data_IF_487579274073
#
_entry.id   IF_487579274073
#
_cell.length_a   1.000
_cell.length_b   1.000
_cell.length_c   1.000
_cell.angle_alpha   90.00
_cell.angle_beta   90.00
_cell.angle_gamma   90.00
#
_symmetry.space_group_name_H-M   'P 1'
#
loop_
_entity.id
_entity.type
_entity.pdbx_description
1 polymer ?
#
# COMPACT_ATOMS: atom_id res chain seq x y z
N UNK A 1 13.09 40.86 -7.48
CA UNK A 1 12.40 39.70 -8.74
C UNK A 1 10.90 40.03 -8.27
N UNK A 2 10.28 40.46 -9.11
CA UNK A 2 8.70 39.70 -9.20
C UNK A 2 8.54 38.91 -10.08
N UNK A 3 7.89 37.90 -9.73
CA UNK A 3 7.48 36.97 -10.45
C UNK A 3 5.97 37.22 -10.64
N UNK A 4 5.71 37.03 -11.94
CA UNK A 4 4.16 37.11 -12.20
C UNK A 4 3.63 35.82 -13.01
N UNK A 5 2.93 35.39 -12.30
CA UNK A 5 2.30 33.89 -12.16
C UNK A 5 0.94 34.42 -12.91
N UNK A 6 0.68 33.73 -13.88
CA UNK A 6 -1.13 33.64 -14.40
C UNK A 6 -1.45 32.09 -13.98
N UNK A 7 -2.44 32.76 -13.40
CA UNK A 7 -3.41 31.46 -12.89
C UNK A 7 -4.51 31.40 -13.17
N UNK A 8 -5.57 30.32 -13.93
CA UNK A 8 -6.06 30.42 -14.45
C UNK A 8 -8.03 30.53 -13.22
N UNK A 9 -8.69 31.19 -13.54
CA UNK A 9 -10.17 31.66 -12.55
C UNK A 9 -10.67 30.43 -12.13
N UNK A 10 -10.37 29.31 -12.17
CA UNK A 10 -11.19 28.02 -11.82
C UNK A 10 -10.09 27.74 -10.73
N UNK A 11 -8.67 28.01 -10.90
CA UNK A 11 -7.49 27.57 -9.71
C UNK A 11 -8.12 28.81 -8.32
N UNK A 12 -7.71 30.00 -9.25
CA UNK A 12 -8.20 31.06 -8.20
C UNK A 12 -9.58 30.60 -7.09
N UNK A 13 -11.14 30.03 -8.14
CA UNK A 13 -11.92 29.49 -6.79
C UNK A 13 -11.81 28.64 -6.22
N UNK A 14 -10.93 27.46 -6.43
CA UNK A 14 -10.77 26.66 -5.84
C UNK A 14 -10.06 27.26 -4.57
N UNK A 15 -9.16 28.10 -4.69
CA UNK A 15 -8.05 28.74 -3.48
C UNK A 15 -9.05 29.60 -2.54
N UNK A 16 -9.82 30.20 -3.32
CA UNK A 16 -10.94 31.05 -2.35
C UNK A 16 -12.46 29.83 -1.36
N UNK A 17 -12.56 28.87 -2.26
CA UNK A 17 -13.65 27.82 -1.61
C UNK A 17 -12.75 27.40 -0.70
N UNK A 18 -10.98 26.97 -0.50
CA UNK A 18 -10.75 26.23 0.34
C UNK A 18 -10.67 27.26 1.37
N UNK A 19 -10.07 28.20 1.48
CA UNK A 19 -10.24 29.15 2.58
C UNK A 19 -11.22 29.87 3.42
N UNK A 20 -12.43 29.76 2.52
CA UNK A 20 -13.71 29.91 3.19
C UNK A 20 -14.18 28.26 4.50
N UNK A 21 -13.59 27.36 3.90
CA UNK A 21 -13.19 26.08 4.54
C UNK A 21 -12.53 25.86 5.85
N UNK A 22 -11.92 26.98 6.55
CA UNK A 22 -10.63 26.91 7.15
C UNK A 22 -10.61 27.98 8.06
N UNK A 23 -10.93 28.72 8.25
CA UNK A 23 -11.20 30.18 9.59
C UNK A 23 -10.96 31.23 8.60
N UNK A 24 -11.47 32.06 8.71
CA UNK A 24 -11.38 33.27 8.26
C UNK A 24 -9.98 34.47 8.16
N UNK A 25 -8.94 33.91 8.50
CA UNK A 25 -7.99 34.69 9.07
C UNK A 25 -6.57 34.62 8.49
N UNK A 26 -6.82 33.18 7.40
CA UNK A 26 -5.35 32.55 6.66
C UNK A 26 -5.50 33.84 5.25
N UNK A 27 -4.13 34.55 5.04
CA UNK A 27 -3.43 34.83 4.29
C UNK A 27 -3.66 34.13 2.78
N UNK A 28 -3.66 34.75 1.82
CA UNK A 28 -3.38 34.07 0.17
C UNK A 28 -2.24 33.26 0.14
N UNK A 29 -1.34 33.98 0.83
CA UNK A 29 0.02 32.78 0.71
C UNK A 29 0.25 31.55 1.47
N UNK A 30 -0.66 31.78 2.59
CA UNK A 30 -0.87 30.15 3.39
C UNK A 30 -1.46 29.48 2.37
N UNK A 31 -2.60 30.13 2.50
CA UNK A 31 -3.93 28.82 1.76
C UNK A 31 -3.49 28.64 0.35
N UNK A 32 -2.33 28.99 -0.24
CA UNK A 32 -1.85 28.59 -1.68
C UNK A 32 -0.75 27.57 -0.90
N UNK A 33 -0.23 27.85 0.05
CA UNK A 33 1.22 26.54 0.52
C UNK A 33 0.21 25.96 1.08
N UNK A 34 -1.03 25.16 2.02
CA UNK A 34 -1.72 24.62 1.92
C UNK A 34 -2.04 23.74 1.31
N UNK A 35 -2.67 24.56 -0.10
CA UNK A 35 -2.98 23.73 -1.23
C UNK A 35 -1.98 22.72 -1.95
N UNK A 36 -1.18 23.77 -2.17
CA UNK A 36 0.19 23.05 -3.01
C UNK A 36 1.01 21.95 -1.67
N UNK A 37 0.78 22.35 -0.30
CA UNK A 37 0.77 21.03 0.72
C UNK A 37 0.39 19.49 0.88
N UNK A 38 -0.59 19.72 0.53
CA UNK A 38 -1.94 19.09 -0.07
C UNK A 38 -1.88 18.32 -1.46
N UNK A 39 -1.76 18.84 -2.07
CA UNK A 39 -1.66 18.39 -3.53
C UNK A 39 -0.33 17.66 -3.64
N UNK A 40 0.78 18.19 -3.01
CA UNK A 40 2.07 17.40 -3.09
C UNK A 40 1.91 15.98 -1.70
N UNK A 41 1.43 16.15 -0.35
CA UNK A 41 1.07 15.41 0.26
C UNK A 41 0.47 14.00 -0.47
N UNK A 42 -0.70 14.24 -0.90
CA UNK A 42 -1.54 13.35 -1.54
C UNK A 42 -0.66 12.45 -2.61
N UNK A 43 0.11 12.83 -3.13
CA UNK A 43 1.29 12.20 -3.89
C UNK A 43 2.31 11.61 -2.99
N UNK A 44 2.72 11.81 -1.75
CA UNK A 44 3.62 11.46 -1.30
C UNK A 44 3.36 9.97 -0.89
N UNK A 45 4.23 9.07 -1.81
CA UNK A 45 4.28 7.87 -1.23
C UNK A 45 5.64 7.09 -0.07
N UNK A 46 4.67 6.33 0.64
CA UNK A 46 5.49 5.75 2.16
C UNK A 46 6.24 4.80 1.33
N UNK A 47 8.08 5.27 2.02
CA UNK A 47 8.56 4.29 1.63
C UNK A 47 8.92 3.45 2.87
N UNK A 48 9.40 2.00 2.85
CA UNK A 48 9.79 1.34 3.70
C UNK A 48 11.03 0.67 3.60
N UNK A 49 11.74 0.93 4.96
CA UNK A 49 13.10 0.01 4.77
C UNK A 49 13.22 -1.30 4.42
N UNK A 50 14.60 -1.95 4.93
CA UNK A 50 14.21 -3.46 4.38
C UNK A 50 13.87 -4.19 5.68
N UNK A 51 14.17 -3.43 7.12
CA UNK A 51 13.42 -4.40 7.78
C UNK A 51 11.50 -4.08 8.23
N UNK A 52 11.68 -3.47 8.12
CA UNK A 52 9.90 -3.05 8.01
C UNK A 52 9.33 -3.51 6.60
N UNK A 53 10.00 -3.53 6.05
CA UNK A 53 9.37 -4.50 4.70
C UNK A 53 9.09 -6.37 5.38
N UNK A 54 10.28 -6.75 5.89
CA UNK A 54 10.28 -7.85 6.41
C UNK A 54 8.70 -7.70 7.60
N UNK A 55 8.72 -7.12 8.30
CA UNK A 55 7.73 -7.19 9.66
C UNK A 55 6.61 -7.14 8.88
N UNK A 56 6.48 -6.26 7.93
CA UNK A 56 4.93 -6.20 7.27
C UNK A 56 4.80 -7.67 6.60
N UNK A 57 6.10 -8.09 6.10
CA UNK A 57 5.60 -9.54 5.70
C UNK A 57 5.03 -10.72 6.24
N UNK A 58 5.51 -10.92 7.61
CA UNK A 58 5.18 -11.51 8.52
C UNK A 58 4.06 -11.24 9.26
N UNK A 59 3.39 -10.02 9.29
CA UNK A 59 2.35 -9.81 9.61
C UNK A 59 1.38 -9.88 8.84
N UNK A 60 1.74 -9.75 7.40
CA UNK A 60 0.64 -10.57 6.35
C UNK A 60 0.02 -11.85 6.27
N UNK A 61 1.24 -12.49 6.14
CA UNK A 61 1.55 -14.08 6.27
C UNK A 61 0.75 -15.03 7.74
N UNK A 62 1.21 -14.32 8.83
CA UNK A 62 0.07 -14.73 10.08
C UNK A 62 -1.04 -14.22 10.48
N UNK A 63 -1.53 -13.13 9.80
CA UNK A 63 -2.76 -12.84 9.51
C UNK A 63 -3.26 -13.35 8.35
N UNK A 64 -3.10 -13.91 7.42
CA UNK A 64 -3.49 -14.74 6.03
C UNK A 64 -3.70 -16.30 6.71
N UNK A 65 -2.98 -16.77 7.59
CA UNK A 65 -2.80 -18.05 8.00
C UNK A 65 -4.02 -17.94 9.06
N UNK A 66 -4.21 -17.16 10.17
CA UNK A 66 -4.87 -16.82 11.13
C UNK A 66 -6.73 -17.05 10.86
N UNK A 67 -6.34 -16.17 9.23
CA UNK A 67 -8.14 -15.81 9.27
C UNK A 67 -7.95 -16.69 7.64
N UNK A 68 -7.81 -17.77 7.44
CA UNK A 68 -7.48 -18.78 6.59
C UNK A 68 -8.88 -18.95 5.63
N UNK A 69 -10.53 -18.67 6.47
CA UNK A 69 -11.77 -18.63 5.86
C UNK A 69 -11.95 -17.23 5.36
N UNK A 70 -11.78 -16.45 5.34
CA UNK A 70 -11.58 -15.32 4.83
C UNK A 70 -10.60 -15.02 3.75
N UNK A 71 -9.15 -15.30 3.89
CA UNK A 71 -8.45 -15.49 2.78
C UNK A 71 -7.60 -16.90 2.03
N UNK A 72 -9.46 -17.83 1.81
CA UNK A 72 -8.98 -18.81 0.65
C UNK A 72 -7.96 -18.46 -0.46
N UNK A 73 -8.56 -17.13 -1.16
CA UNK A 73 -7.34 -16.70 -2.00
C UNK A 73 -7.33 -15.09 -2.20
N UNK A 74 -5.66 -14.92 -2.02
CA UNK A 74 -6.20 -13.53 -2.14
C UNK A 74 -4.08 -13.27 -2.98
N UNK A 75 -4.55 -11.88 -3.12
CA UNK A 75 -3.12 -11.27 -3.77
C UNK A 75 -2.59 -10.32 -2.88
N UNK A 76 -1.00 -10.08 -3.06
CA UNK A 76 -0.08 -9.53 -1.81
C UNK A 76 -0.79 -8.39 -1.53
N UNK A 77 -1.28 -7.17 -2.65
CA UNK A 77 -1.76 -5.90 -2.61
C UNK A 77 -3.08 -6.00 -1.49
N UNK A 78 -4.07 -7.04 -2.03
CA UNK A 78 -5.17 -7.43 -1.27
C UNK A 78 -4.98 -8.05 0.47
N UNK A 79 -4.04 -8.36 0.67
CA UNK A 79 -3.55 -8.95 1.46
C UNK A 79 -2.75 -8.14 2.42
N UNK A 80 -2.12 -6.76 2.31
CA UNK A 80 -1.75 -5.65 3.18
C UNK A 80 -2.91 -4.98 3.12
N UNK A 81 -4.17 -4.40 2.77
CA UNK A 81 -4.89 -3.95 2.95
C UNK A 81 -5.16 -4.65 3.96
N UNK A 82 -5.55 -5.82 4.07
CA UNK A 82 -6.43 -6.26 5.07
C UNK A 82 -5.66 -6.56 6.60
N UNK A 83 -4.26 -6.83 6.49
CA UNK A 83 -3.39 -7.32 7.45
C UNK A 83 -2.95 -5.84 7.90
N UNK A 84 -3.21 -5.03 7.55
CA UNK A 84 -2.39 -3.32 7.92
C UNK A 84 -3.40 -2.14 7.99
N UNK A 85 -3.88 -2.15 7.25
CA UNK A 85 -5.22 -1.56 7.18
C UNK A 85 -4.86 -0.07 6.42
N UNK A 86 -3.98 -0.54 5.28
CA UNK A 86 -3.21 0.81 4.65
C UNK A 86 -2.87 0.46 3.19
N UNK A 87 -3.33 1.76 2.87
CA UNK A 87 -3.34 1.69 0.90
C UNK A 87 -2.16 1.10 0.25
N UNK A 88 -2.21 -0.51 -0.28
CA UNK A 88 -1.17 -0.59 -1.08
C UNK A 88 -0.76 0.71 -2.39
N UNK A 89 -1.94 1.68 -2.92
CA UNK A 89 -1.31 2.71 -3.32
C UNK A 89 -0.55 3.93 -2.91
N UNK A 90 -0.85 3.57 -1.51
CA UNK A 90 0.11 5.00 -0.93
C UNK A 90 1.20 4.53 -0.73
N UNK A 91 1.96 3.39 -1.16
CA UNK A 91 3.36 2.73 -1.10
C UNK A 91 4.16 2.87 -2.37
N UNK A 92 5.48 3.28 -2.00
CA UNK A 92 6.72 3.76 -3.38
C UNK A 92 6.38 2.47 -4.59
N UNK A 93 6.95 3.23 -5.49
CA UNK A 93 6.72 1.81 -6.24
C UNK A 93 7.57 1.15 -6.31
N UNK A 94 8.80 1.44 -5.88
CA UNK A 94 10.12 0.29 -5.02
C UNK A 94 9.69 -0.30 -4.34
N UNK A 95 9.19 0.24 -2.81
CA UNK A 95 8.53 -0.63 -1.42
C UNK A 95 7.64 -1.53 -1.76
N UNK A 96 6.40 -1.23 -3.33
CA UNK A 96 5.61 -2.26 -3.18
C UNK A 96 6.22 -3.16 -4.48
N UNK A 97 7.41 -3.06 -5.31
CA UNK A 97 8.08 -4.13 -6.01
C UNK A 97 8.92 -5.14 -4.72
N UNK A 98 9.72 -4.51 -3.60
CA UNK A 98 10.09 -5.01 -2.97
C UNK A 98 9.34 -6.16 -1.98
N UNK A 99 8.28 -5.73 -1.59
CA UNK A 99 7.06 -5.92 -0.49
C UNK A 99 6.44 -7.52 -1.60
N UNK A 100 5.60 -7.32 -2.78
CA UNK A 100 6.21 -8.43 -3.50
C UNK A 100 6.77 -9.66 -3.95
N UNK A 101 8.09 -9.06 -4.31
CA UNK A 101 9.15 -9.66 -4.75
C UNK A 101 9.66 -10.97 -2.87
N UNK A 102 9.84 -10.55 -1.88
CA UNK A 102 10.16 -10.46 -0.43
C UNK A 102 9.04 -11.93 -0.18
N UNK A 103 7.68 -11.14 -0.27
CA UNK A 103 6.63 -11.99 0.12
C UNK A 103 6.27 -13.62 -0.63
N UNK A 104 6.76 -13.07 -1.82
CA UNK A 104 7.19 -14.56 -2.56
C UNK A 104 8.01 -15.57 -2.21
N UNK A 105 9.15 -14.97 -1.64
CA UNK A 105 10.20 -15.50 -1.29
C UNK A 105 10.11 -16.43 0.52
N UNK A 106 9.54 -15.39 1.00
CA UNK A 106 9.33 -15.84 2.07
C UNK A 106 8.13 -16.66 2.01
N UNK A 107 7.16 -16.97 1.73
CA UNK A 107 6.20 -17.71 1.08
C UNK A 107 7.03 -19.24 0.86
N UNK A 108 7.59 -19.34 -0.21
CA UNK A 108 8.19 -20.22 -0.54
C UNK A 108 9.36 -21.03 0.72
N UNK A 109 9.80 -19.72 0.98
CA UNK A 109 10.91 -20.54 2.75
C UNK A 109 10.06 -21.27 3.47
N UNK A 110 8.92 -20.76 4.09
CA UNK A 110 7.99 -21.33 4.76
C UNK A 110 7.86 -22.60 4.49
N UNK A 111 6.99 -22.09 3.10
CA UNK A 111 6.69 -23.97 2.49
C UNK A 111 7.69 -25.12 2.18
N UNK A 112 9.08 -24.76 2.47
CA UNK A 112 9.92 -25.56 2.11
C UNK A 112 10.36 -25.97 4.06
N UNK A 113 10.08 -25.33 4.50
CA UNK A 113 10.56 -25.63 6.01
C UNK A 113 9.09 -26.21 6.56
N UNK A 114 8.17 -25.95 6.32
CA UNK A 114 6.44 -26.33 7.26
C UNK A 114 6.88 -27.89 6.87
N UNK A 115 6.39 -28.31 8.21
CA UNK A 115 5.93 -29.69 8.30
C UNK A 115 5.00 -30.34 6.91
N UNK A 116 4.90 -31.59 7.29
CA UNK A 116 3.10 -31.84 6.37
C UNK A 116 2.44 -32.08 7.36
N UNK A 117 1.05 -31.24 6.74
CA UNK A 117 -0.30 -31.09 7.57
C UNK A 117 -0.07 -29.80 8.28
N UNK A 118 1.07 -29.05 8.09
CA UNK A 118 0.95 -27.51 8.35
C UNK A 118 0.92 -26.66 7.33
N UNK A 119 0.13 -25.48 7.87
CA UNK A 119 -0.64 -24.23 7.40
C UNK A 119 0.52 -23.34 6.68
N UNK A 120 0.45 -23.28 5.53
CA UNK A 120 1.38 -22.48 4.70
C UNK A 120 0.82 -21.68 3.78
N UNK A 121 1.05 -20.48 3.34
CA UNK A 121 0.60 -20.02 2.08
C UNK A 121 1.45 -19.79 0.85
N UNK A 122 0.61 -20.78 -0.16
CA UNK A 122 1.04 -20.75 -1.53
C UNK A 122 0.90 -20.36 -2.64
N UNK A 123 1.66 -20.05 -3.57
CA UNK A 123 1.47 -19.82 -5.13
C UNK A 123 0.43 -20.64 -5.91
N UNK A 124 -0.51 -20.22 -5.98
CA UNK A 124 -1.57 -20.85 -7.18
C UNK A 124 -1.28 -20.60 -8.45
N UNK A 125 -1.64 -19.53 -8.83
CA UNK A 125 -1.63 -19.06 -10.36
C UNK A 125 -1.39 -17.87 -10.54
N UNK A 126 -1.46 -17.35 -11.35
CA UNK A 126 -1.37 -15.79 -12.03
C UNK A 126 -2.69 -15.63 -12.76
N UNK A 127 -3.37 -14.44 -12.29
CA UNK A 127 -5.00 -14.21 -12.86
C UNK A 127 -4.70 -13.52 -14.35
N UNK A 128 -5.85 -13.17 -15.05
CA UNK A 128 -6.16 -12.67 -15.99
C UNK A 128 -5.33 -11.44 -16.13
N UNK A 129 -5.08 -10.60 -15.20
CA UNK A 129 -4.04 -8.97 -14.97
C UNK A 129 -2.75 -9.35 -14.65
N UNK A 130 -1.92 -10.78 -14.83
CA UNK A 130 -0.75 -11.37 -14.83
C UNK A 130 -0.19 -10.89 -12.75
N UNK A 131 -1.33 -11.07 -12.40
CA UNK A 131 -0.80 -10.59 -10.70
C UNK A 131 -0.88 -12.25 -9.96
N UNK A 132 0.09 -12.05 -9.60
CA UNK A 132 0.32 -13.64 -8.47
C UNK A 132 -0.61 -13.65 -7.77
N UNK A 133 -1.30 -14.79 -7.63
CA UNK A 133 -2.41 -15.38 -6.81
C UNK A 133 -1.78 -16.54 -5.67
N UNK A 134 -2.14 -16.53 -4.28
CA UNK A 134 -1.96 -17.15 -3.33
C UNK A 134 -3.27 -17.77 -2.82
N UNK A 135 -3.21 -18.52 -1.96
CA UNK A 135 -3.85 -19.79 -1.39
C UNK A 135 -3.29 -20.02 -0.02
N UNK A 136 -3.81 -20.19 1.41
CA UNK A 136 -3.72 -20.85 2.58
C UNK A 136 -3.84 -22.15 2.56
N UNK A 137 -3.22 -23.19 2.43
CA UNK A 137 -3.34 -24.54 2.15
C UNK A 137 -2.49 -25.56 3.22
N UNK A 138 -2.83 -26.33 3.69
CA UNK A 138 -2.14 -27.33 4.41
C UNK A 138 -1.29 -28.04 3.87
N UNK A 139 0.10 -28.18 3.77
CA UNK A 139 1.40 -28.92 3.02
C UNK A 139 0.84 -29.99 3.14
N UNK A 140 0.90 -30.57 2.21
CA UNK A 140 0.78 -32.17 1.43
C UNK A 140 2.12 -32.42 0.63
N UNK A 141 3.09 -33.83 1.31
CA UNK A 141 4.29 -33.86 0.44
C UNK A 141 4.03 -34.34 -1.47
N UNK A 142 4.32 -33.70 -1.60
CA UNK A 142 4.66 -34.04 -3.16
C UNK A 142 5.12 -35.42 -3.41
#
# INVERSE_FOLDING_TARGET
MKILIDVEDSVVREILNHANENDEDMDFEDIVSSLLSDAVNSKKTKTLSDDEINEVIHQMISFAIKNRKENKSFKANELYFKALNESWSKLSPSTRKSLGRRFRTTANELWDKAAEGELVVEFQNRNINNAAVYEVVKKVDL
#
